data_IF_588277273529
#
_entry.id   IF_588277273529
#
_cell.length_a   1.000
_cell.length_b   1.000
_cell.length_c   1.000
_cell.angle_alpha   90.00
_cell.angle_beta   90.00
_cell.angle_gamma   90.00
#
_symmetry.space_group_name_H-M   'P 1'
#
loop_
_entity.id
_entity.type
_entity.pdbx_description
1 polymer ?
#
# COMPACT_ATOMS: atom_id res chain seq x y z
N UNK A 1 10.76 16.22 -12.43
CA UNK A 1 10.19 14.26 -12.87
C UNK A 1 8.74 14.25 -12.54
N UNK A 2 7.95 14.13 -13.53
CA UNK A 2 6.15 14.37 -13.04
C UNK A 2 6.03 12.77 -13.28
N UNK A 3 5.44 12.80 -12.86
CA UNK A 3 4.71 11.41 -12.17
C UNK A 3 3.58 11.16 -12.68
N UNK A 4 3.20 10.48 -14.15
CA UNK A 4 1.81 10.26 -14.18
C UNK A 4 0.84 9.50 -13.26
N UNK A 5 0.06 10.22 -12.27
CA UNK A 5 -0.73 9.08 -11.28
C UNK A 5 -2.14 8.91 -12.50
N UNK A 6 -2.41 7.54 -12.16
CA UNK A 6 -3.01 6.24 -12.55
C UNK A 6 -3.65 6.38 -11.59
N UNK A 7 -5.55 6.47 -11.36
CA UNK A 7 -6.25 6.19 -10.64
C UNK A 7 -6.25 4.45 -10.44
N UNK A 8 -6.22 3.75 -9.57
CA UNK A 8 -6.64 2.49 -9.58
C UNK A 8 -8.15 2.06 -9.20
N UNK A 9 -8.68 2.54 -7.95
CA UNK A 9 -9.84 2.79 -7.22
C UNK A 9 -9.71 3.52 -6.34
N UNK A 10 -11.00 3.96 -5.66
CA UNK A 10 -11.04 5.08 -4.38
C UNK A 10 -9.66 5.70 -3.38
N UNK A 11 -8.93 4.13 -3.09
CA UNK A 11 -7.92 4.00 -1.54
C UNK A 11 -6.15 3.66 -2.71
N UNK A 12 -6.41 3.51 -4.22
CA UNK A 12 -5.03 2.97 -4.52
C UNK A 12 -5.03 4.15 -5.80
N UNK A 13 -3.55 5.01 -5.82
CA UNK A 13 -2.83 5.28 -7.22
C UNK A 13 -1.86 4.42 -7.26
N UNK A 14 -1.56 4.39 -8.93
CA UNK A 14 -1.04 3.60 -9.82
C UNK A 14 0.21 4.86 -10.33
N UNK A 15 1.75 4.26 -9.96
CA UNK A 15 2.62 5.58 -11.21
C UNK A 15 3.40 4.25 -11.43
N UNK A 16 3.63 4.55 -12.96
CA UNK A 16 4.70 3.83 -13.84
C UNK A 16 5.97 4.23 -13.42
N UNK A 17 6.93 3.84 -13.30
CA UNK A 17 8.33 4.04 -13.07
C UNK A 17 9.17 3.18 -13.95
N UNK A 18 9.81 3.68 -14.65
CA UNK A 18 10.76 2.80 -15.49
C UNK A 18 12.37 3.24 -15.16
N UNK A 19 13.09 1.90 -14.90
CA UNK A 19 14.38 1.58 -15.33
C UNK A 19 15.28 2.31 -14.04
N UNK A 20 14.83 2.89 -13.34
CA UNK A 20 15.38 3.46 -11.55
C UNK A 20 14.79 2.12 -10.52
N UNK A 21 15.56 2.22 -9.53
CA UNK A 21 15.32 1.14 -8.04
C UNK A 21 14.57 2.54 -7.21
N UNK A 22 13.13 2.26 -7.62
CA UNK A 22 12.00 2.82 -7.21
C UNK A 22 12.49 3.53 -5.58
N UNK A 23 13.48 2.39 -4.69
CA UNK A 23 13.72 2.93 -3.22
C UNK A 23 15.05 4.00 -3.47
N UNK A 24 15.85 3.72 -4.74
CA UNK A 24 16.54 4.78 -4.29
C UNK A 24 16.13 6.52 -5.00
N UNK A 25 15.00 6.38 -5.94
CA UNK A 25 14.22 7.69 -6.16
C UNK A 25 13.73 8.03 -5.03
N UNK A 26 13.12 7.15 -4.01
CA UNK A 26 12.24 7.32 -2.79
C UNK A 26 13.23 8.50 -1.67
N UNK A 27 14.46 7.62 -1.48
CA UNK A 27 15.27 7.85 -0.77
C UNK A 27 16.21 9.26 -0.82
N UNK A 28 16.40 9.76 -2.31
CA UNK A 28 16.72 10.87 -2.51
C UNK A 28 16.17 11.87 -2.26
N UNK A 29 14.71 12.02 -2.31
CA UNK A 29 13.54 13.17 -1.83
C UNK A 29 13.28 13.15 -0.14
N UNK A 30 14.55 11.94 0.52
CA UNK A 30 14.39 11.87 2.10
C UNK A 30 12.92 11.33 2.49
N UNK A 31 12.51 10.24 1.90
CA UNK A 31 11.60 9.17 2.36
C UNK A 31 12.13 7.84 2.57
N UNK A 32 11.77 6.79 3.19
CA UNK A 32 11.95 5.64 3.66
C UNK A 32 11.44 4.69 3.15
N UNK A 33 12.06 3.70 2.47
CA UNK A 33 11.27 2.58 2.03
C UNK A 33 11.56 1.28 2.58
N UNK A 34 10.43 0.73 3.63
CA UNK A 34 10.92 -0.83 4.02
C UNK A 34 10.24 -1.70 2.95
N UNK A 35 11.06 -2.81 2.88
CA UNK A 35 10.69 -3.71 2.19
C UNK A 35 10.37 -4.84 3.12
N UNK A 36 9.47 -5.58 3.10
CA UNK A 36 8.81 -6.56 3.83
C UNK A 36 9.07 -8.25 2.88
N UNK A 37 9.07 -9.29 3.15
CA UNK A 37 9.53 -10.49 2.42
C UNK A 37 8.53 -10.58 2.13
N UNK A 38 7.20 -10.36 2.21
CA UNK A 38 5.49 -10.87 1.91
C UNK A 38 5.51 -10.60 0.65
N UNK A 39 5.71 -11.58 -0.16
CA UNK A 39 5.41 -11.49 -1.29
C UNK A 39 3.30 -11.95 -1.70
N UNK A 40 2.77 -11.59 -1.99
CA UNK A 40 1.21 -11.74 -2.36
C UNK A 40 1.13 -12.33 -3.40
N UNK A 41 0.60 -13.68 -3.86
CA UNK A 41 0.26 -13.81 -5.39
C UNK A 41 -0.87 -14.06 -5.17
N UNK A 42 -1.49 -13.31 -6.50
CA UNK A 42 -3.54 -14.03 -6.54
C UNK A 42 -3.50 -14.51 -8.30
N UNK A 43 -4.87 -14.92 -8.29
CA UNK A 43 -5.08 -15.01 -9.22
C UNK A 43 -6.73 -14.69 -9.51
N UNK A 44 -7.31 -14.24 -10.76
CA UNK A 44 -9.09 -14.16 -11.39
C UNK A 44 -9.06 -14.32 -12.22
N UNK A 45 -10.64 -14.20 -12.67
CA UNK A 45 -11.11 -14.89 -13.64
C UNK A 45 -11.87 -13.54 -14.26
N UNK A 46 -11.94 -13.31 -15.80
CA UNK A 46 -12.57 -12.54 -16.03
C UNK A 46 -12.80 -12.50 -17.68
N UNK A 47 -14.09 -11.95 -18.54
CA UNK A 47 -14.49 -12.38 -19.54
C UNK A 47 -13.22 -11.55 -20.45
N UNK A 48 -12.86 -10.52 -20.32
CA UNK A 48 -11.35 -10.35 -20.96
C UNK A 48 -10.72 -10.02 -20.33
N UNK A 49 -9.31 -10.04 -20.77
CA UNK A 49 -8.00 -9.53 -19.96
C UNK A 49 -8.03 -8.29 -19.19
N UNK A 50 -8.97 -7.24 -19.46
CA UNK A 50 -8.80 -6.02 -18.75
C UNK A 50 -9.63 -6.52 -17.59
N UNK A 51 -10.67 -7.19 -17.63
CA UNK A 51 -11.62 -7.15 -16.54
C UNK A 51 -10.60 -8.79 -15.61
N UNK A 52 -10.04 -9.32 -15.73
CA UNK A 52 -9.30 -10.34 -15.47
C UNK A 52 -7.83 -9.59 -15.03
N UNK A 53 -7.47 -7.98 -15.31
CA UNK A 53 -6.49 -7.95 -14.88
C UNK A 53 -7.25 -6.99 -13.55
N UNK A 54 -8.31 -6.02 -13.67
CA UNK A 54 -8.52 -5.07 -12.66
C UNK A 54 -9.23 -5.81 -11.57
N UNK A 55 -9.44 -6.83 -11.90
CA UNK A 55 -9.91 -8.05 -10.47
C UNK A 55 -8.66 -8.22 -9.71
N UNK A 56 -7.85 -9.02 -10.67
CA UNK A 56 -6.69 -9.45 -9.80
C UNK A 56 -5.96 -8.58 -9.03
N UNK A 57 -5.89 -7.37 -10.02
CA UNK A 57 -5.32 -6.11 -8.84
C UNK A 57 -5.70 -5.77 -7.82
N UNK A 58 -6.91 -5.77 -7.86
CA UNK A 58 -7.93 -5.26 -7.05
C UNK A 58 -7.53 -6.42 -5.78
N UNK A 59 -7.68 -7.63 -6.28
CA UNK A 59 -7.92 -8.26 -5.04
C UNK A 59 -6.66 -8.88 -4.18
N UNK A 60 -5.25 -8.48 -4.98
CA UNK A 60 -4.01 -7.95 -4.59
C UNK A 60 -4.04 -7.08 -3.80
N UNK A 61 -4.25 -5.78 -4.01
CA UNK A 61 -4.08 -4.67 -3.17
C UNK A 61 -5.27 -5.01 -1.64
N UNK A 62 -6.33 -5.22 -2.05
CA UNK A 62 -7.43 -5.98 -1.18
C UNK A 62 -6.57 -6.52 -0.12
N UNK A 63 -5.89 -7.45 -0.27
CA UNK A 63 -5.26 -8.39 0.28
C UNK A 63 -4.06 -7.59 1.55
N UNK A 64 -3.61 -6.92 0.95
CA UNK A 64 -2.59 -6.10 1.61
C UNK A 64 -3.21 -5.74 2.95
N UNK A 65 -2.39 -5.88 4.02
CA UNK A 65 -2.42 -5.01 5.49
C UNK A 65 -2.85 -3.88 5.16
N UNK A 66 -3.67 -3.45 6.16
CA UNK A 66 -3.77 -1.68 6.70
C UNK A 66 -2.69 -1.45 7.25
N UNK A 67 -1.95 -2.17 7.24
CA UNK A 67 -0.04 -1.38 7.75
C UNK A 67 0.56 -0.82 6.72
N UNK A 68 0.38 -1.07 5.68
CA UNK A 68 1.11 -1.09 3.99
C UNK A 68 0.78 0.38 3.24
N UNK A 69 0.97 1.23 2.58
CA UNK A 69 0.24 2.00 2.48
C UNK A 69 1.11 2.09 0.78
N UNK A 70 1.64 1.25 0.50
CA UNK A 70 2.30 0.86 -1.03
C UNK A 70 2.67 -0.21 -1.47
N UNK A 71 2.49 -0.61 -2.93
CA UNK A 71 2.55 -1.88 -3.54
C UNK A 71 3.07 -1.81 -4.60
N UNK A 72 4.30 -3.09 -4.68
CA UNK A 72 5.25 -2.99 -6.00
C UNK A 72 4.25 -3.96 -6.94
N UNK A 73 4.16 -4.20 -7.88
CA UNK A 73 3.64 -5.04 -8.51
C UNK A 73 4.80 -5.86 -9.63
N UNK A 74 5.39 -6.73 -8.89
CA UNK A 74 6.05 -7.75 -9.42
C UNK A 74 6.21 -8.19 -10.84
N UNK A 75 4.84 -8.74 -10.87
CA UNK A 75 4.44 -9.73 -12.09
C UNK A 75 3.04 -9.59 -12.48
N UNK A 76 2.67 -9.04 -13.92
CA UNK A 76 1.31 -9.32 -13.86
C UNK A 76 1.10 -10.29 -14.96
N UNK A 77 0.63 -11.65 -15.14
CA UNK A 77 0.15 -11.98 -16.36
C UNK A 77 -0.55 -12.15 -16.72
N UNK A 78 -0.91 -12.28 -18.06
CA UNK A 78 -2.65 -12.84 -18.66
C UNK A 78 -2.77 -14.01 -19.23
N UNK A 79 -3.55 -14.65 -19.29
CA UNK A 79 -3.27 -15.70 -20.61
C UNK A 79 -5.00 -15.74 -20.68
N UNK A 80 -5.24 -15.26 -22.11
CA UNK A 80 -6.66 -15.83 -22.86
C UNK A 80 -6.87 -17.20 -23.65
N UNK A 81 -8.11 -17.49 -23.12
CA UNK A 81 -8.88 -18.51 -23.26
C UNK A 81 -9.99 -18.71 -24.32
N UNK A 82 -10.77 -19.20 -24.63
CA UNK A 82 -12.10 -19.17 -25.59
C UNK A 82 -13.06 -19.01 -24.71
N UNK A 83 -13.25 -17.75 -24.63
CA UNK A 83 -14.36 -17.44 -23.58
C UNK A 83 -14.15 -16.47 -22.25
N UNK A 84 -12.87 -16.75 -21.74
CA UNK A 84 -12.25 -15.85 -20.83
C UNK A 84 -10.62 -16.18 -20.57
N UNK A 85 -10.35 -15.14 -19.63
CA UNK A 85 -8.87 -14.88 -19.65
C UNK A 85 -8.95 -14.73 -17.72
N UNK A 86 -7.52 -15.49 -18.05
CA UNK A 86 -7.21 -15.69 -16.38
C UNK A 86 -5.88 -14.57 -16.28
N UNK A 87 -5.63 -13.65 -15.06
CA UNK A 87 -4.71 -13.26 -14.64
C UNK A 87 -4.01 -13.77 -13.26
N UNK A 88 -3.03 -13.27 -13.27
CA UNK A 88 -2.18 -13.78 -12.16
C UNK A 88 -1.04 -12.53 -11.77
N UNK A 89 -1.49 -12.20 -10.64
CA UNK A 89 -0.37 -10.49 -9.82
C UNK A 89 0.65 -11.37 -8.97
N UNK A 90 1.96 -10.75 -9.15
CA UNK A 90 2.46 -11.05 -7.76
C UNK A 90 2.63 -9.74 -7.21
N UNK A 91 2.44 -9.17 -6.13
CA UNK A 91 2.87 -8.03 -5.17
C UNK A 91 4.03 -8.18 -4.35
N UNK A 92 4.57 -7.09 -3.91
CA UNK A 92 5.36 -6.74 -2.67
C UNK A 92 4.63 -5.63 -1.96
N UNK A 93 4.65 -6.16 -0.76
CA UNK A 93 4.05 -4.99 0.47
C UNK A 93 5.22 -4.00 0.19
N UNK A 94 4.98 -2.76 0.89
CA UNK A 94 5.98 -1.42 0.89
C UNK A 94 5.44 -0.63 1.90
N UNK A 95 6.00 -0.43 2.73
CA UNK A 95 6.20 0.84 3.67
C UNK A 95 6.58 2.20 3.33
N UNK A 96 6.39 3.47 2.85
CA UNK A 96 6.57 4.69 2.24
C UNK A 96 6.58 5.36 3.68
N UNK A 97 7.60 6.10 4.05
CA UNK A 97 7.39 7.05 5.35
C UNK A 97 8.42 7.85 5.17
N UNK A 98 7.99 10.08 4.87
CA UNK A 98 8.80 10.54 5.28
C UNK A 98 9.57 10.89 6.73
N UNK A 99 10.50 10.00 6.65
CA UNK A 99 11.21 10.12 8.44
C UNK A 99 10.98 8.74 8.85
N UNK A 100 12.14 8.10 9.41
CA UNK A 100 12.13 7.40 10.40
C UNK A 100 11.97 7.41 11.84
N UNK A 101 10.49 7.58 11.85
CA UNK A 101 9.92 7.70 13.33
C UNK A 101 9.40 6.34 13.65
N UNK A 102 10.32 5.57 13.68
CA UNK A 102 9.88 4.41 14.88
C UNK A 102 9.36 4.76 16.15
N UNK A 103 8.16 5.16 16.61
CA UNK A 103 6.95 5.64 17.71
C UNK A 103 6.91 4.13 18.47
N UNK A 104 8.22 4.57 19.61
CA UNK A 104 7.92 2.83 20.47
C UNK A 104 6.35 2.97 20.75
N UNK A 105 5.76 1.25 20.34
CA UNK A 105 4.64 1.27 20.67
C UNK A 105 4.37 1.98 22.24
N UNK A 106 5.03 2.01 23.21
CA UNK A 106 4.81 2.00 24.37
C UNK A 106 4.11 3.63 24.57
N UNK A 107 4.15 4.46 24.22
CA UNK A 107 3.50 5.75 24.23
C UNK A 107 2.26 6.32 23.67
N UNK A 108 1.46 5.36 23.50
CA UNK A 108 -0.27 5.70 23.18
C UNK A 108 -1.14 4.86 24.54
N UNK A 109 -0.71 5.07 25.73
CA UNK A 109 -1.38 4.83 26.88
C UNK A 109 -1.74 6.11 28.24
N UNK A 110 -0.74 6.74 28.12
CA UNK A 110 -1.21 8.12 29.20
C UNK A 110 -1.58 9.28 29.03
N UNK A 111 -1.88 9.62 27.30
CA UNK A 111 -2.69 11.20 27.39
C UNK A 111 -4.12 10.94 27.18
N UNK A 112 -4.97 9.96 27.90
CA UNK A 112 -6.11 9.65 27.75
C UNK A 112 -6.73 9.65 29.59
N UNK A 113 -5.50 10.14 30.30
CA UNK A 113 -5.93 10.38 31.88
C UNK A 113 -5.84 11.72 32.70
N UNK A 114 -4.81 12.75 32.26
CA UNK A 114 -4.30 13.58 32.83
C UNK A 114 -5.38 14.84 32.58
N UNK A 115 -5.86 14.61 31.98
CA UNK A 115 -7.21 16.03 31.43
C UNK A 115 -8.74 15.68 32.29
N UNK A 116 -9.13 15.05 33.40
CA UNK A 116 -9.80 14.96 34.04
C UNK A 116 -9.84 15.69 35.67
N UNK A 117 -8.35 15.83 35.84
CA UNK A 117 -8.24 16.41 37.33
C UNK A 117 -8.06 17.72 38.20
N UNK A 118 -8.53 18.53 36.81
CA UNK A 118 -8.46 19.98 36.68
C UNK A 118 -9.57 20.90 36.84
N UNK A 119 -10.75 20.26 37.22
CA UNK A 119 -12.59 20.81 37.49
C UNK A 119 -13.00 20.88 38.74
N UNK A 120 -12.23 20.30 39.75
CA UNK A 120 -13.22 19.97 40.99
C UNK A 120 -12.52 20.94 41.98
N UNK A 121 -11.46 21.84 42.09
CA UNK A 121 -11.07 21.95 42.93
C UNK A 121 -10.77 23.79 42.86
N UNK A 122 -12.30 24.41 42.24
CA UNK A 122 -12.26 25.96 42.50
C UNK A 122 -14.00 26.39 43.49
N UNK A 123 -14.61 25.12 43.56
CA UNK A 123 -15.83 25.65 44.75
C UNK A 123 -15.44 24.90 46.04
N UNK A 124 -14.99 26.09 46.51
CA UNK A 124 -14.82 26.08 47.99
C UNK A 124 -14.42 27.69 48.58
#
# INVERSE_FOLDING_TARGET
MSLELTNVDQAWNSVAISGWDLSTGIESHGWHCMWLAAAFSRVSLGRTAEAATAKVVKAGLDALSTSFNAAEIDSLRVASYRGFSVARVTLHARHIQRGASLSPWTVRRKELDDDQTISTELAR
#
